data_IF_561180727653
#
_entry.id   IF_561180727653
#
_cell.length_a   1.000
_cell.length_b   1.000
_cell.length_c   1.000
_cell.angle_alpha   90.00
_cell.angle_beta   90.00
_cell.angle_gamma   90.00
#
_symmetry.space_group_name_H-M   'P 1'
#
loop_
_entity.id
_entity.type
_entity.pdbx_description
1 polymer ?
#
# COMPACT_ATOMS: atom_id res chain seq x y z
N UNK A 1 35.61 2.14 16.21
CA UNK A 1 34.91 2.41 14.96
C UNK A 1 34.06 1.44 14.89
N UNK A 2 33.01 2.09 15.33
CA UNK A 2 31.63 0.72 14.68
C UNK A 2 30.81 1.11 13.83
N UNK A 3 30.63 0.92 12.61
CA UNK A 3 29.71 1.30 11.37
C UNK A 3 29.07 0.46 11.35
N UNK A 4 27.76 1.02 11.64
CA UNK A 4 26.43 1.03 11.73
C UNK A 4 26.13 0.71 10.01
N UNK A 5 25.67 -0.68 9.90
CA UNK A 5 24.98 -0.86 8.60
C UNK A 5 23.80 0.07 8.55
N UNK A 6 24.09 1.05 7.43
CA UNK A 6 23.20 1.62 6.62
C UNK A 6 22.14 1.21 6.03
N UNK A 7 21.12 0.75 6.58
CA UNK A 7 19.75 0.66 5.67
C UNK A 7 19.21 1.13 4.45
N UNK A 8 19.58 1.63 3.70
CA UNK A 8 19.77 2.38 2.14
C UNK A 8 18.69 1.44 1.60
N UNK A 9 17.34 1.34 1.78
CA UNK A 9 16.36 0.80 1.70
C UNK A 9 14.91 1.71 0.16
N UNK A 10 15.86 2.72 -0.67
CA UNK A 10 14.94 3.14 -1.55
C UNK A 10 14.60 2.44 -2.28
N UNK A 11 14.52 1.41 -2.69
CA UNK A 11 13.92 0.51 -3.54
C UNK A 11 13.19 0.18 -3.85
N UNK A 12 12.00 1.15 -5.06
CA UNK A 12 11.13 1.16 -5.75
C UNK A 12 10.69 -0.22 -6.04
N UNK A 13 10.00 -0.92 -5.43
CA UNK A 13 9.62 -2.39 -5.86
C UNK A 13 8.33 -2.59 -6.89
N UNK A 14 8.21 -3.03 -7.74
CA UNK A 14 7.80 -3.17 -9.09
C UNK A 14 6.43 -4.15 -8.94
N UNK A 15 6.34 -5.04 -8.01
CA UNK A 15 5.65 -6.35 -7.91
C UNK A 15 4.77 -5.69 -7.14
N UNK A 16 3.18 -6.73 -7.37
CA UNK A 16 1.92 -5.93 -6.16
C UNK A 16 2.10 -6.47 -4.90
N UNK A 17 2.34 -6.04 -3.84
CA UNK A 17 1.66 -5.77 -2.47
C UNK A 17 0.55 -7.20 -2.42
N UNK A 18 1.03 -7.99 -1.46
CA UNK A 18 0.22 -9.16 -1.36
C UNK A 18 0.69 -9.72 0.47
N UNK A 19 -0.55 -9.61 1.12
CA UNK A 19 -1.17 -9.83 2.21
C UNK A 19 -2.11 -10.96 2.34
N UNK A 20 -2.34 -11.83 3.35
CA UNK A 20 -3.16 -12.57 3.87
C UNK A 20 -3.59 -11.93 4.85
N UNK A 21 -5.25 -11.67 5.26
CA UNK A 21 -5.92 -11.36 5.91
C UNK A 21 -7.11 -12.44 6.88
N UNK A 22 -6.78 -12.77 7.34
CA UNK A 22 -7.25 -14.54 7.80
C UNK A 22 -7.23 -15.43 6.23
N UNK A 23 -7.96 -15.96 5.86
CA UNK A 23 -8.18 -16.91 4.40
C UNK A 23 -8.09 -15.96 3.36
N UNK A 24 -7.86 -14.69 3.12
CA UNK A 24 -7.99 -13.95 1.82
C UNK A 24 -6.93 -13.56 1.86
N UNK A 25 -6.37 -13.55 0.42
CA UNK A 25 -5.12 -12.63 -0.05
C UNK A 25 -5.88 -11.44 -0.58
N UNK A 26 -5.14 -10.47 -0.01
CA UNK A 26 -5.35 -9.04 -0.34
C UNK A 26 -4.27 -8.72 -0.99
N UNK A 27 -4.41 -8.59 -2.64
CA UNK A 27 -3.74 -7.93 -3.43
C UNK A 27 -3.84 -6.44 -3.91
N UNK A 28 -2.55 -5.72 -3.53
CA UNK A 28 -2.44 -4.48 -3.90
C UNK A 28 -1.12 -3.82 -4.77
N UNK A 29 -1.38 -2.93 -5.93
CA UNK A 29 -0.50 -2.64 -7.24
C UNK A 29 0.25 -1.48 -5.64
N UNK A 30 1.79 -1.89 -6.82
CA UNK A 30 3.11 -0.94 -6.13
C UNK A 30 2.72 0.34 -6.08
N UNK A 31 2.57 1.29 -5.50
CA UNK A 31 2.54 2.90 -5.58
C UNK A 31 3.37 3.47 -6.39
N UNK A 32 4.70 2.91 -6.27
CA UNK A 32 5.39 3.41 -7.56
C UNK A 32 4.94 3.07 -8.52
N UNK A 33 4.50 1.92 -9.01
CA UNK A 33 4.41 2.22 -10.30
C UNK A 33 2.82 1.74 -10.82
N UNK A 34 2.15 2.29 -10.25
CA UNK A 34 0.88 2.70 -10.62
C UNK A 34 0.57 2.90 -12.29
N UNK A 35 -0.33 1.89 -12.77
CA UNK A 35 -1.28 1.96 -14.07
C UNK A 35 -1.38 3.43 -14.08
N UNK A 36 -1.27 4.04 -15.68
CA UNK A 36 -1.78 5.71 -15.64
C UNK A 36 -3.24 5.08 -15.82
N UNK A 37 -3.76 4.66 -16.08
CA UNK A 37 -5.64 4.37 -15.70
C UNK A 37 -5.67 4.73 -14.35
N UNK A 38 -4.93 3.83 -13.30
CA UNK A 38 -5.31 4.42 -11.98
C UNK A 38 -4.90 6.32 -11.55
N UNK A 39 -3.45 6.01 -11.88
CA UNK A 39 -3.29 7.46 -11.85
C UNK A 39 -4.30 8.54 -12.66
N UNK A 40 -4.81 8.51 -13.22
CA UNK A 40 -5.47 9.21 -14.13
C UNK A 40 -6.85 9.29 -13.22
N UNK A 41 -7.31 8.25 -12.47
CA UNK A 41 -8.33 7.76 -11.59
C UNK A 41 -8.59 9.23 -10.10
N UNK A 42 -6.95 9.01 -9.61
CA UNK A 42 -7.09 9.70 -8.66
C UNK A 42 -6.11 10.99 -8.64
N UNK A 43 -5.72 11.56 -9.41
CA UNK A 43 -5.11 12.83 -9.71
C UNK A 43 -5.37 14.00 -9.21
N UNK A 44 -6.51 14.02 -9.09
CA UNK A 44 -7.21 15.14 -8.51
C UNK A 44 -7.90 14.85 -6.69
N UNK A 45 -7.42 13.84 -6.06
CA UNK A 45 -8.02 13.50 -4.81
C UNK A 45 -7.28 13.67 -3.83
N UNK A 46 -7.14 13.99 -2.74
CA UNK A 46 -6.67 14.08 -1.79
C UNK A 46 -6.27 12.62 -1.62
N UNK A 47 -5.05 12.71 -0.96
CA UNK A 47 -4.04 11.72 -0.88
C UNK A 47 -4.88 10.50 -0.19
N UNK A 48 -5.74 10.88 1.00
CA UNK A 48 -6.66 10.00 1.71
C UNK A 48 -7.47 8.83 1.20
N UNK A 49 -8.57 9.80 -0.03
CA UNK A 49 -9.50 9.63 -0.46
C UNK A 49 -8.56 9.17 -1.91
N UNK A 50 -7.17 9.11 -2.56
CA UNK A 50 -6.42 8.40 -3.73
C UNK A 50 -6.47 7.52 -3.12
N UNK A 51 -5.71 7.04 -1.71
CA UNK A 51 -5.28 5.81 -0.97
C UNK A 51 -6.47 4.55 -1.04
N UNK A 52 -7.98 5.18 -0.51
CA UNK A 52 -8.89 4.33 -0.72
C UNK A 52 -9.43 4.06 -1.63
N UNK A 53 -9.95 5.03 -2.59
CA UNK A 53 -9.89 4.74 -4.25
C UNK A 53 -9.33 3.80 -4.64
N UNK A 54 -7.75 3.75 -4.38
CA UNK A 54 -6.87 2.26 -4.84
C UNK A 54 -7.62 1.26 -4.62
N UNK A 55 -7.42 0.81 -3.40
CA UNK A 55 -7.82 -0.58 -2.38
C UNK A 55 -9.51 -0.60 -3.51
N UNK A 56 -10.59 0.48 -3.81
CA UNK A 56 -11.59 -0.38 -3.90
C UNK A 56 -11.67 -0.50 -5.01
N UNK A 57 -10.67 -0.20 -6.15
CA UNK A 57 -10.50 -0.44 -7.40
C UNK A 57 -9.63 -1.45 -7.86
N UNK A 58 -9.23 -2.41 -6.91
CA UNK A 58 -8.17 -3.05 -7.40
C UNK A 58 -7.81 -4.28 -6.48
N UNK A 59 -8.83 -4.78 -5.32
CA UNK A 59 -8.79 -5.42 -4.55
C UNK A 59 -10.39 -6.17 -5.02
N UNK A 60 -10.52 -7.51 -4.58
CA UNK A 60 -11.88 -8.14 -5.06
C UNK A 60 -12.50 -7.79 -3.99
N UNK A 61 -14.22 -8.03 -4.17
CA UNK A 61 -15.22 -7.99 -3.93
C UNK A 61 -14.85 -8.59 -2.05
N UNK A 62 -14.44 -9.69 -1.67
CA UNK A 62 -13.69 -10.80 -0.96
C UNK A 62 -13.01 -10.05 0.18
N UNK A 63 -11.89 -9.37 -0.66
CA UNK A 63 -10.61 -8.99 -0.18
C UNK A 63 -10.82 -7.60 0.71
N UNK A 64 -11.94 -6.62 0.14
CA UNK A 64 -12.80 -5.72 0.31
C UNK A 64 -13.20 -5.49 1.81
N UNK A 65 -13.96 -7.03 2.03
CA UNK A 65 -14.91 -7.20 2.83
C UNK A 65 -14.23 -8.08 3.87
N UNK A 66 -13.07 -8.20 3.61
CA UNK A 66 -11.96 -8.56 5.23
C UNK A 66 -11.52 -7.56 5.19
N UNK A 67 -10.74 -6.61 4.34
CA UNK A 67 -10.14 -5.23 5.15
C UNK A 67 -11.34 -4.65 6.07
N UNK A 68 -12.67 -4.58 5.25
CA UNK A 68 -13.69 -4.22 6.19
C UNK A 68 -13.97 -4.33 7.61
N UNK A 69 -13.79 -5.46 7.65
CA UNK A 69 -13.62 -5.86 9.12
C UNK A 69 -12.46 -5.97 10.10
N UNK A 70 -11.38 -5.64 9.40
CA UNK A 70 -10.01 -5.33 10.53
C UNK A 70 -10.42 -3.86 10.98
N UNK A 71 -9.68 -4.26 12.50
CA UNK A 71 -9.93 -3.54 13.40
C UNK A 71 -8.86 -1.84 13.18
N UNK A 72 -8.58 -0.78 13.74
CA UNK A 72 -8.45 0.58 13.34
C UNK A 72 -6.88 0.26 13.28
N UNK A 73 -6.14 -0.61 14.06
CA UNK A 73 -4.68 -0.98 13.90
C UNK A 73 -4.24 -1.92 13.12
N UNK A 74 -4.78 -3.02 13.17
CA UNK A 74 -4.71 -3.57 11.88
C UNK A 74 -4.94 -3.14 10.90
N UNK A 75 -5.73 -2.24 10.10
CA UNK A 75 -5.73 -1.71 9.25
C UNK A 75 -4.52 -0.60 8.77
N UNK A 76 -4.10 0.10 9.72
CA UNK A 76 -3.26 1.55 9.22
C UNK A 76 -2.10 0.27 9.53
N UNK A 77 -1.42 -0.97 10.25
CA UNK A 77 -0.76 -1.51 9.96
C UNK A 77 -0.35 -2.04 8.45
N UNK A 78 -1.71 -2.20 7.85
CA UNK A 78 -1.62 -2.63 6.34
C UNK A 78 -1.38 -1.46 5.63
N UNK A 79 -1.89 -0.06 5.69
CA UNK A 79 -1.26 0.68 5.14
C UNK A 79 -0.17 1.19 4.61
N UNK A 80 0.91 1.11 6.24
CA UNK A 80 1.90 1.48 6.42
C UNK A 80 3.07 0.37 5.64
N UNK A 81 2.64 -1.28 5.84
CA UNK A 81 3.32 -2.45 5.01
C UNK A 81 3.13 -1.94 3.59
N UNK A 82 1.89 -1.43 2.98
CA UNK A 82 1.91 -1.80 1.53
C UNK A 82 2.87 -0.44 1.32
N UNK A 83 2.74 0.80 2.16
CA UNK A 83 3.42 1.54 1.67
C UNK A 83 5.22 1.54 1.85
N UNK A 84 5.73 1.11 2.57
CA UNK A 84 6.64 0.64 2.35
C UNK A 84 7.40 -0.22 1.52
N UNK A 85 6.70 -1.55 1.50
CA UNK A 85 6.81 -2.26 0.13
C UNK A 85 6.56 -1.74 -1.13
N UNK A 86 5.97 -0.44 -1.47
CA UNK A 86 6.22 0.26 -2.85
C UNK A 86 6.98 0.69 -2.71
N UNK A 87 8.27 1.17 -1.59
CA UNK A 87 9.48 2.16 -1.33
C UNK A 87 8.83 3.44 -1.31
N UNK A 88 7.47 3.89 -1.07
CA UNK A 88 6.93 5.41 -0.44
C UNK A 88 7.03 5.18 0.65
N UNK A 89 8.13 6.00 0.91
CA UNK A 89 8.13 6.23 2.59
C UNK A 89 7.92 7.27 2.88
N UNK A 90 7.00 7.45 3.64
CA UNK A 90 6.69 8.75 5.28
C UNK A 90 7.66 9.64 4.35
N UNK A 91 7.72 10.86 3.41
CA UNK A 91 8.59 11.87 3.83
C UNK A 91 8.74 12.81 4.93
N UNK A 92 9.17 12.78 5.45
CA UNK A 92 9.29 13.85 6.62
C UNK A 92 8.96 13.43 8.18
N UNK A 93 10.27 13.21 8.70
CA UNK A 93 10.85 14.16 9.92
C UNK A 93 11.46 15.21 10.01
#
# INVERSE_FOLDING_TARGET
>A
MTTTPSTDSTSRVKDDFVRTVGDVEVRLPSLSYLKPGLIRRIRRMHDIDAMYTLIELTVSAEALVALDNMNQDEYQALLDEWRIHSGVGLGES
#
